data_IF_515878067697
#
_entry.id   IF_515878067697
#
_cell.length_a   1.000
_cell.length_b   1.000
_cell.length_c   1.000
_cell.angle_alpha   90.00
_cell.angle_beta   90.00
_cell.angle_gamma   90.00
#
_symmetry.space_group_name_H-M   'P 1'
#
loop_
_entity.id
_entity.type
_entity.pdbx_description
1 polymer ?
#
# COMPACT_ATOMS: atom_id res chain seq x y z
N UNK A 1 30.50 6.38 -31.60
CA UNK A 1 30.57 6.38 -30.02
C UNK A 1 29.14 5.78 -29.79
N UNK A 2 29.22 4.50 -29.15
CA UNK A 2 27.97 3.65 -28.37
C UNK A 2 27.13 4.47 -27.71
N UNK A 3 26.03 5.01 -27.54
CA UNK A 3 25.26 5.82 -26.69
C UNK A 3 25.18 4.73 -25.30
N UNK A 4 25.72 5.28 -24.06
CA UNK A 4 24.91 3.59 -22.67
C UNK A 4 23.84 3.65 -22.84
N UNK A 5 23.13 3.08 -22.67
CA UNK A 5 21.88 2.42 -22.40
C UNK A 5 21.75 2.27 -21.10
N UNK A 6 21.12 2.97 -20.23
CA UNK A 6 20.35 2.76 -19.02
C UNK A 6 19.41 1.77 -18.85
N UNK A 7 20.04 0.64 -18.03
CA UNK A 7 18.79 -0.40 -17.69
C UNK A 7 18.73 -0.26 -16.16
N UNK A 8 17.36 -0.81 -15.95
CA UNK A 8 17.00 -1.11 -14.50
C UNK A 8 16.14 -2.12 -14.03
N UNK A 9 16.86 -2.93 -13.17
CA UNK A 9 16.32 -4.46 -12.92
C UNK A 9 15.08 -3.99 -11.87
N UNK A 10 14.08 -4.77 -12.95
CA UNK A 10 12.62 -4.32 -12.01
C UNK A 10 12.27 -5.97 -11.10
N UNK A 11 12.03 -5.70 -10.14
CA UNK A 11 11.61 -6.96 -9.38
C UNK A 11 9.67 -6.98 -8.91
N UNK A 12 9.00 -8.01 -9.29
CA UNK A 12 8.19 -8.21 -9.46
C UNK A 12 7.56 -8.64 -8.18
N UNK A 13 6.10 -8.48 -7.22
CA UNK A 13 5.92 -8.68 -6.13
C UNK A 13 4.36 -8.96 -6.11
N UNK A 14 3.68 -10.44 -5.93
CA UNK A 14 2.44 -10.52 -6.11
C UNK A 14 1.99 -10.22 -4.76
N UNK A 15 0.44 -9.50 -5.70
CA UNK A 15 -0.75 -9.05 -4.68
C UNK A 15 -2.17 -9.52 -4.89
N UNK A 16 -2.83 -9.20 -3.77
CA UNK A 16 -4.62 -9.27 -4.35
C UNK A 16 -4.83 -7.81 -4.75
N UNK A 17 -5.49 -8.13 -6.10
CA UNK A 17 -6.30 -6.91 -6.95
C UNK A 17 -7.46 -6.46 -5.72
N UNK A 18 -8.18 -7.20 -4.97
CA UNK A 18 -9.31 -6.32 -4.24
C UNK A 18 -8.96 -5.72 -2.92
N UNK A 19 -7.42 -6.11 -2.57
CA UNK A 19 -7.04 -5.75 -1.29
C UNK A 19 -7.20 -6.86 -0.50
N UNK A 20 -7.78 -7.62 -0.22
CA UNK A 20 -9.08 -8.63 0.55
C UNK A 20 -7.44 -9.52 0.72
N UNK A 21 -6.98 -9.75 1.71
CA UNK A 21 -5.88 -11.06 2.06
C UNK A 21 -6.56 -12.17 2.04
N UNK A 22 -7.85 -12.40 2.64
CA UNK A 22 -8.86 -14.11 2.08
C UNK A 22 -8.69 -14.36 1.00
N UNK A 23 -9.23 -13.46 0.11
CA UNK A 23 -9.66 -14.45 -1.58
C UNK A 23 -8.03 -14.62 -2.13
N UNK A 24 -7.91 -15.29 -2.03
CA UNK A 24 -6.73 -16.71 -2.70
C UNK A 24 -7.06 -17.06 -4.10
N UNK A 25 -8.30 -16.79 -4.64
CA UNK A 25 -8.46 -16.95 -6.10
C UNK A 25 -7.20 -16.79 -7.18
N UNK A 26 -7.04 -17.62 -7.90
CA UNK A 26 -6.27 -17.06 -8.56
C UNK A 26 -6.25 -15.84 -9.71
N UNK A 27 -6.90 -15.45 -10.27
CA UNK A 27 -7.70 -14.53 -10.74
C UNK A 27 -7.35 -12.81 -9.52
N UNK A 28 -7.38 -13.31 -8.48
CA UNK A 28 -7.27 -12.32 -7.81
C UNK A 28 -5.98 -11.84 -7.47
N UNK A 29 -4.84 -12.93 -7.34
CA UNK A 29 -3.37 -12.41 -7.42
C UNK A 29 -2.73 -11.96 -8.79
N UNK A 30 -1.85 -10.92 -9.17
CA UNK A 30 -1.04 -10.24 -9.82
C UNK A 30 0.31 -10.18 -9.19
N UNK A 31 1.44 -10.06 -10.23
CA UNK A 31 2.51 -9.66 -10.43
C UNK A 31 2.72 -8.49 -10.77
N UNK A 32 3.04 -7.52 -9.37
CA UNK A 32 3.31 -6.37 -10.24
C UNK A 32 4.93 -5.52 -9.83
N UNK A 33 5.07 -4.67 -10.71
CA UNK A 33 6.28 -4.13 -10.23
C UNK A 33 6.45 -3.12 -9.51
N UNK A 34 7.26 -2.78 -8.22
CA UNK A 34 7.05 -1.57 -7.16
C UNK A 34 6.45 -0.70 -7.68
N UNK A 35 6.30 0.20 -8.92
CA UNK A 35 5.58 1.15 -9.05
C UNK A 35 3.86 1.25 -9.15
N UNK A 36 3.83 -0.15 -10.25
CA UNK A 36 2.55 0.07 -10.50
C UNK A 36 1.81 -1.19 -9.29
N UNK A 37 2.52 -1.63 -8.45
CA UNK A 37 2.27 -1.83 -6.82
C UNK A 37 1.84 -0.46 -5.86
N UNK A 38 2.25 0.37 -5.64
CA UNK A 38 2.27 1.27 -4.89
C UNK A 38 1.10 2.34 -5.81
N UNK A 39 1.14 2.28 -6.73
CA UNK A 39 -0.09 3.23 -7.33
C UNK A 39 -1.66 2.26 -7.12
N UNK A 40 -1.46 0.94 -7.48
CA UNK A 40 -2.69 0.27 -7.08
C UNK A 40 -3.12 0.64 -5.65
N UNK A 41 -2.24 0.61 -4.71
CA UNK A 41 -2.60 0.47 -3.54
C UNK A 41 -3.10 1.73 -2.67
N UNK A 42 -2.66 2.79 -3.06
CA UNK A 42 -2.72 4.22 -2.92
C UNK A 42 -3.93 4.60 -2.69
N UNK A 43 -5.14 4.23 -2.91
CA UNK A 43 -6.78 3.96 -2.02
C UNK A 43 -6.19 3.50 -0.73
N UNK A 44 -6.11 2.15 -0.73
CA UNK A 44 -5.86 1.70 0.57
C UNK A 44 -5.01 2.45 1.17
N UNK A 45 -4.07 2.75 1.06
CA UNK A 45 -3.15 2.93 1.75
C UNK A 45 -3.48 4.53 2.49
N UNK A 46 -4.34 5.21 1.68
CA UNK A 46 -4.81 6.61 2.24
C UNK A 46 -5.86 6.61 3.15
N UNK A 47 -6.66 5.27 2.76
CA UNK A 47 -7.96 4.86 4.03
C UNK A 47 -7.37 4.57 5.00
N UNK A 48 -6.14 3.14 5.21
CA UNK A 48 -5.44 2.97 6.14
C UNK A 48 -4.98 3.72 7.30
N UNK A 49 -4.42 5.03 6.66
CA UNK A 49 -3.89 5.99 6.94
C UNK A 49 -4.95 6.98 7.74
N UNK A 50 -5.72 7.57 7.12
CA UNK A 50 -6.95 7.86 7.70
C UNK A 50 -7.37 7.18 8.90
N UNK A 51 -7.65 6.11 9.07
CA UNK A 51 -8.06 4.92 10.22
C UNK A 51 -7.69 5.42 11.09
N UNK A 52 -6.04 5.05 11.14
CA UNK A 52 -4.77 4.81 12.29
C UNK A 52 -4.75 6.33 12.63
N UNK A 53 -4.89 7.22 12.26
CA UNK A 53 -4.73 9.32 12.70
C UNK A 53 -6.04 9.02 13.67
N UNK A 54 -7.40 8.83 12.83
CA UNK A 54 -8.79 9.18 13.02
C UNK A 54 -9.22 8.48 14.55
N UNK A 55 -8.36 7.00 14.45
CA UNK A 55 -8.58 6.32 16.32
C UNK A 55 -7.47 7.03 17.09
N UNK A 56 -6.35 7.43 16.60
CA UNK A 56 -5.55 7.74 18.03
C UNK A 56 -5.80 8.94 18.04
N UNK A 57 -6.77 9.97 17.61
CA UNK A 57 -7.58 11.45 17.84
C UNK A 57 -8.65 11.05 18.97
N UNK A 58 -9.02 10.17 18.51
CA UNK A 58 -10.46 9.70 19.09
C UNK A 58 -10.25 9.29 20.49
N UNK A 59 -9.15 8.71 20.76
CA UNK A 59 -8.67 7.81 21.94
C UNK A 59 -8.07 9.42 22.58
N UNK A 60 -7.71 10.47 22.19
CA UNK A 60 -6.73 11.71 23.03
C UNK A 60 -8.62 12.38 23.40
N UNK A 61 -8.95 12.40 22.71
CA UNK A 61 -11.05 13.26 22.80
C UNK A 61 -11.24 12.28 24.04
N UNK A 62 -11.20 11.47 24.24
CA UNK A 62 -12.18 10.38 25.09
C UNK A 62 -11.45 10.55 26.41
N UNK A 63 -10.21 10.24 26.42
CA UNK A 63 -9.40 9.78 28.10
C UNK A 63 -8.29 11.06 28.29
N UNK A 64 -8.49 12.22 27.45
CA UNK A 64 -7.17 12.87 27.65
C UNK A 64 -5.59 11.96 26.69
N UNK A 65 -5.45 11.42 26.28
CA UNK A 65 -4.64 10.49 25.65
C UNK A 65 -3.39 10.90 26.38
N UNK A 66 -2.11 10.32 25.59
CA UNK A 66 -0.93 10.65 26.29
C UNK A 66 -0.07 11.53 25.44
N UNK A 67 -1.03 12.57 25.48
CA UNK A 67 -0.84 14.25 25.42
C UNK A 67 -1.42 15.40 26.08
N UNK A 68 -2.49 14.68 26.86
CA UNK A 68 -2.90 15.40 28.16
C UNK A 68 -2.37 15.49 29.28
#
# INVERSE_FOLDING_TARGET
>A
MLATIRTTRVVLATAHRNHDTADNAPANLAAWCQRCHMIHDRPEHVRRRWLTVFRRKALGDLFHGPYG
#
